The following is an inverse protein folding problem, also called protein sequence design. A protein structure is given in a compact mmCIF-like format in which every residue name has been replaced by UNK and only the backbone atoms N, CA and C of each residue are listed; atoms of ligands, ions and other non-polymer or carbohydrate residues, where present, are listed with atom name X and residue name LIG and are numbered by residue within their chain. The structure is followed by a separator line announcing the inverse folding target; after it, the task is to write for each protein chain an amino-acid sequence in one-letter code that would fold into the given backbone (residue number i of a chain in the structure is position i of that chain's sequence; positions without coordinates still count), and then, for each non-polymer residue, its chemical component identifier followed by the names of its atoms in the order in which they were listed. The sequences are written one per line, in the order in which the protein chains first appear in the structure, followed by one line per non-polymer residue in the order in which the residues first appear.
data_IF_616775558462
#
_entry.id   IF_616775558462
#
_cell.length_a   1.000
_cell.length_b   1.000
_cell.length_c   1.000
_cell.angle_alpha   90.00
_cell.angle_beta   90.00
_cell.angle_gamma   90.00
#
_symmetry.space_group_name_H-M   'P 1'
#
loop_
_entity.id
_entity.type
_entity.pdbx_description
1 polymer ?
#
# COMPACT_ATOMS: atom_id res chain seq x y z
N UNK A 1 -60.34 12.32 2.30
CA UNK A 1 -61.63 11.72 2.01
C UNK A 1 -61.84 10.56 1.46
N UNK A 2 -62.30 9.33 2.11
CA UNK A 2 -61.88 7.93 1.43
C UNK A 2 -61.03 7.40 -0.22
N UNK A 3 -61.12 6.52 -0.09
CA UNK A 3 -61.65 4.84 -0.32
C UNK A 3 -60.88 3.94 -0.69
N UNK A 4 -59.77 2.84 -0.27
CA UNK A 4 -60.60 1.66 -1.06
C UNK A 4 -59.08 1.21 -1.91
N UNK A 5 -58.58 -0.08 -1.39
CA UNK A 5 -57.78 -1.22 -2.42
C UNK A 5 -57.16 -2.04 -1.89
N UNK A 6 -57.58 -3.35 -1.29
CA UNK A 6 -57.14 -4.21 -0.47
C UNK A 6 -56.59 -5.42 -1.42
N UNK A 7 -55.60 -6.40 -0.40
CA UNK A 7 -56.00 -7.74 -0.72
C UNK A 7 -54.17 -8.59 -1.07
N UNK A 8 -53.47 -8.52 -0.21
CA UNK A 8 -53.40 -9.41 0.90
C UNK A 8 -52.65 -11.18 0.33
N UNK A 9 -51.87 -11.85 0.81
CA UNK A 9 -52.21 -13.53 1.00
C UNK A 9 -49.71 -13.81 2.03
N UNK A 10 -50.13 -13.64 3.58
CA UNK A 10 -49.99 -14.87 3.52
C UNK A 10 -49.04 -15.72 3.29
N UNK A 11 -48.33 -16.88 3.95
CA UNK A 11 -47.87 -16.86 5.11
C UNK A 11 -46.58 -18.09 5.49
N UNK A 12 -45.85 -17.94 6.42
CA UNK A 12 -45.70 -19.29 7.56
C UNK A 12 -44.57 -18.91 8.00
N UNK A 13 -44.24 -19.03 9.52
CA UNK A 13 -43.31 -19.83 10.09
C UNK A 13 -43.39 -19.28 11.65
N UNK A 14 -43.82 -19.78 12.90
CA UNK A 14 -43.26 -20.37 13.78
C UNK A 14 -44.19 -20.73 15.32
N UNK A 15 -44.24 -21.87 15.59
CA UNK A 15 -44.85 -22.75 16.78
C UNK A 15 -44.32 -23.84 16.51
N UNK A 16 -43.89 -24.23 18.38
CA UNK A 16 -43.69 -25.96 18.93
C UNK A 16 -42.14 -25.95 18.35
N UNK A 17 -41.23 -26.51 20.03
CA UNK A 17 -42.16 -27.05 21.08
C UNK A 17 -41.34 -27.28 21.89
N UNK A 18 -41.27 -27.37 23.86
CA UNK A 18 -40.97 -27.12 24.93
C UNK A 18 -40.09 -28.06 24.96
N UNK A 19 -39.11 -26.95 26.11
CA UNK A 19 -38.57 -28.07 27.48
C UNK A 19 -38.22 -29.53 27.50
N UNK A 20 -37.32 -29.01 28.22
CA UNK A 20 -36.76 -30.45 29.46
C UNK A 20 -35.21 -29.91 30.19
N UNK A 21 -35.53 -29.71 31.49
CA UNK A 21 -34.64 -29.42 32.33
C UNK A 21 -34.27 -30.89 33.55
N UNK A 22 -33.06 -31.33 33.68
CA UNK A 22 -32.92 -32.16 34.87
C UNK A 22 -31.36 -32.32 34.73
N UNK A 23 -30.90 -32.00 36.03
CA UNK A 23 -29.79 -32.93 36.78
C UNK A 23 -28.21 -32.52 36.40
N UNK A 24 -27.17 -32.05 37.18
CA UNK A 24 -26.21 -32.15 37.29
C UNK A 24 -25.22 -33.58 37.67
N UNK A 25 -24.12 -33.35 36.82
CA UNK A 25 -23.15 -34.24 37.35
C UNK A 25 -21.53 -33.67 37.08
N UNK A 26 -20.94 -33.19 37.93
CA UNK A 26 -19.48 -32.92 38.17
C UNK A 26 -18.61 -33.73 37.60
N UNK A 27 -17.87 -33.36 36.63
CA UNK A 27 -16.36 -34.13 36.08
C UNK A 27 -14.99 -32.90 36.20
N UNK A 28 -14.34 -32.50 36.86
CA UNK A 28 -13.69 -32.28 37.40
C UNK A 28 -12.49 -32.90 36.34
N UNK A 29 -12.37 -32.96 35.03
CA UNK A 29 -11.39 -32.32 33.97
C UNK A 29 -10.70 -31.26 33.84
N UNK A 30 -9.21 -31.18 35.21
CA UNK A 30 -8.22 -30.19 34.84
C UNK A 30 -7.77 -30.28 33.59
N UNK A 31 -8.23 -29.16 32.49
CA UNK A 31 -8.08 -28.89 31.42
C UNK A 31 -6.84 -27.78 32.09
N UNK A 32 -5.39 -28.56 31.80
CA UNK A 32 -4.00 -27.41 31.94
C UNK A 32 -4.51 -26.30 30.35
N UNK A 33 -5.50 -25.21 31.56
CA UNK A 33 -5.09 -24.28 30.15
C UNK A 33 -4.06 -23.69 30.33
N UNK A 34 -2.69 -24.11 29.56
CA UNK A 34 -1.90 -23.22 29.22
C UNK A 34 -2.66 -21.82 29.05
N UNK A 35 -2.67 -21.28 29.95
CA UNK A 35 -2.67 -19.24 29.09
C UNK A 35 -2.12 -19.24 28.16
N UNK A 36 -2.85 -18.99 27.20
CA UNK A 36 -2.23 -18.38 26.14
C UNK A 36 -1.66 -17.16 26.58
N UNK A 37 -0.17 -16.71 26.57
CA UNK A 37 0.15 -15.43 27.11
C UNK A 37 -0.92 -14.58 25.91
N UNK A 38 -1.17 -13.78 26.30
CA UNK A 38 -2.35 -12.45 25.81
C UNK A 38 -1.12 -11.53 25.17
N UNK A 39 -1.08 -11.77 23.66
CA UNK A 39 0.04 -10.53 23.07
C UNK A 39 -0.68 -9.34 23.13
N UNK A 40 0.13 -7.93 23.63
CA UNK A 40 -0.63 -6.68 23.70
C UNK A 40 0.26 -5.69 22.66
N UNK A 41 -0.42 -5.19 21.57
CA UNK A 41 -0.13 -4.25 20.67
C UNK A 41 -0.61 -2.99 21.29
N UNK A 42 0.40 -2.14 21.63
CA UNK A 42 0.34 -1.19 21.54
C UNK A 42 0.43 -0.61 20.38
N UNK A 43 -0.46 0.70 19.79
CA UNK A 43 -0.62 1.15 18.59
C UNK A 43 -0.68 2.55 18.87
N UNK A 44 0.15 3.26 17.85
CA UNK A 44 -0.21 4.60 17.78
C UNK A 44 -0.31 5.24 16.12
N UNK A 45 -1.43 5.09 15.60
CA UNK A 45 -2.20 5.43 14.67
C UNK A 45 -2.93 6.42 14.31
N UNK A 46 -2.80 7.36 13.23
CA UNK A 46 -3.65 8.17 12.84
C UNK A 46 -5.08 8.00 12.70
N UNK A 47 -5.87 9.33 13.06
CA UNK A 47 -7.19 9.01 13.44
C UNK A 47 -7.91 8.30 11.87
N UNK A 48 -7.41 8.43 10.82
CA UNK A 48 -7.80 7.87 9.62
C UNK A 48 -7.86 6.54 9.21
N UNK A 49 -6.14 6.09 9.87
CA UNK A 49 -5.67 4.76 9.89
C UNK A 49 -6.37 3.83 10.86
N UNK A 50 -6.77 4.20 11.72
CA UNK A 50 -7.30 3.57 13.40
C UNK A 50 -8.84 3.08 12.73
N UNK A 51 -9.68 4.13 11.92
CA UNK A 51 -10.72 3.98 11.51
C UNK A 51 -10.33 2.71 10.23
N UNK A 52 -9.42 2.96 9.23
CA UNK A 52 -9.61 1.86 8.28
C UNK A 52 -8.84 0.75 8.24
N UNK A 53 -8.01 0.68 9.68
CA UNK A 53 -7.34 -0.51 9.81
C UNK A 53 -7.69 -1.61 10.80
N UNK A 54 -8.16 -0.77 12.21
CA UNK A 54 -8.45 -1.56 13.50
C UNK A 54 -10.37 -1.47 13.26
N UNK A 55 -10.84 -2.37 11.99
CA UNK A 55 -12.00 -2.70 11.98
C UNK A 55 -12.39 -3.74 12.92
N UNK A 56 -13.34 -3.92 13.25
CA UNK A 56 -14.54 -4.79 14.45
C UNK A 56 -13.89 -6.09 13.87
N UNK A 57 -13.70 -6.50 12.50
CA UNK A 57 -13.42 -8.01 12.10
C UNK A 57 -11.84 -8.03 12.34
N UNK A 58 -10.93 -7.52 12.21
CA UNK A 58 -9.46 -7.41 12.64
C UNK A 58 -9.61 -7.72 13.83
N UNK A 59 -10.60 -7.12 15.03
CA UNK A 59 -10.44 -7.20 16.27
C UNK A 59 -10.75 -8.23 16.91
N UNK A 60 -11.74 -8.77 16.24
CA UNK A 60 -12.51 -9.63 16.44
C UNK A 60 -11.62 -11.28 16.16
N UNK A 61 -10.96 -11.51 15.01
CA UNK A 61 -9.80 -11.96 14.48
C UNK A 61 -9.06 -12.37 15.69
N UNK A 62 -8.08 -11.01 15.88
CA UNK A 62 -6.98 -10.60 16.62
C UNK A 62 -7.32 -11.20 18.45
N UNK A 63 -8.36 -11.05 19.02
CA UNK A 63 -8.92 -11.87 20.06
C UNK A 63 -9.19 -12.89 20.48
N UNK A 64 -9.96 -13.57 19.37
CA UNK A 64 -9.69 -15.02 19.34
C UNK A 64 -8.42 -16.02 18.78
N UNK A 65 -7.09 -15.16 18.69
CA UNK A 65 -5.99 -15.58 18.56
C UNK A 65 -5.06 -15.18 19.82
N UNK A 66 -5.70 -14.43 20.95
CA UNK A 66 -5.29 -14.05 22.22
C UNK A 66 -4.15 -12.53 21.68
N UNK A 67 -4.74 -11.91 20.92
CA UNK A 67 -3.89 -10.38 20.96
C UNK A 67 -4.90 -9.31 21.18
N UNK A 68 -4.52 -8.55 21.81
CA UNK A 68 -5.13 -7.62 22.13
C UNK A 68 -4.84 -6.40 21.50
N UNK A 69 -5.34 -4.82 21.46
CA UNK A 69 -4.49 -3.86 20.90
C UNK A 69 -5.16 -3.00 21.50
N UNK A 70 -4.42 -2.23 22.37
CA UNK A 70 -4.04 -1.29 23.08
C UNK A 70 -3.79 0.44 22.61
N UNK A 71 -4.97 1.40 22.25
CA UNK A 71 -4.38 2.75 21.82
C UNK A 71 -3.09 3.69 22.99
N UNK A 72 -2.01 3.76 22.44
CA UNK A 72 -1.15 4.30 22.70
C UNK A 72 -1.67 6.15 22.89
N UNK A 73 -1.47 6.66 24.38
CA UNK A 73 -1.91 7.46 24.74
C UNK A 73 -0.49 8.86 24.49
N UNK A 74 -0.48 9.61 23.02
CA UNK A 74 0.66 10.62 23.00
C UNK A 74 1.11 11.64 24.15
N UNK A 75 -0.46 11.94 25.23
CA UNK A 75 0.02 12.79 26.18
C UNK A 75 1.03 12.24 27.43
N UNK A 76 1.14 10.71 27.12
CA UNK A 76 2.00 10.13 28.41
C UNK A 76 3.36 9.51 27.82
N UNK A 77 4.15 9.61 28.76
CA UNK A 77 5.47 8.56 28.23
C UNK A 77 5.03 7.30 27.59
N UNK A 78 5.83 7.21 26.70
CA UNK A 78 5.12 5.63 26.54
C UNK A 78 6.03 4.74 27.27
N UNK A 79 6.91 3.96 27.92
CA UNK A 79 7.51 3.49 29.06
C UNK A 79 6.82 3.67 29.97
N UNK A 80 5.64 4.63 30.26
CA UNK A 80 4.91 3.92 31.34
C UNK A 80 3.27 3.44 30.74
N UNK A 81 2.80 2.78 29.93
CA UNK A 81 2.14 2.65 29.12
C UNK A 81 2.16 0.97 28.87
N UNK A 82 3.20 0.20 28.98
CA UNK A 82 3.42 -1.05 28.79
C UNK A 82 2.80 -1.76 30.16
N UNK A 83 3.21 -3.22 29.86
CA UNK A 83 3.93 -3.99 29.40
C UNK A 83 3.07 -4.70 27.46
N UNK A 84 4.09 -3.87 26.35
CA UNK A 84 3.74 -4.16 25.18
C UNK A 84 4.57 -5.31 24.95
N UNK A 85 4.14 -6.10 23.86
CA UNK A 85 5.18 -7.31 23.17
C UNK A 85 5.33 -6.79 21.71
N UNK A 86 4.36 -5.55 21.09
CA UNK A 86 4.94 -5.44 19.81
C UNK A 86 4.18 -3.60 20.42
N UNK A 87 4.74 -2.92 19.69
CA UNK A 87 4.20 -0.99 19.15
C UNK A 87 4.30 -1.04 17.81
N UNK A 88 3.17 -0.71 17.23
CA UNK A 88 2.13 -0.50 16.00
C UNK A 88 2.29 0.83 15.70
N UNK A 89 2.55 1.47 14.70
CA UNK A 89 2.59 2.62 14.60
C UNK A 89 2.58 2.88 13.20
N UNK A 90 1.89 4.43 13.25
CA UNK A 90 2.04 4.86 11.46
C UNK A 90 1.87 6.81 11.80
N UNK A 91 2.14 7.36 12.73
CA UNK A 91 2.64 8.71 13.42
C UNK A 91 3.84 9.07 12.67
N UNK A 92 4.13 10.41 11.99
CA UNK A 92 4.95 11.05 11.63
C UNK A 92 5.39 12.13 12.10
N UNK A 93 6.69 12.68 12.29
CA UNK A 93 7.58 13.84 12.44
C UNK A 93 8.31 12.90 13.42
N UNK A 94 9.55 14.06 13.54
CA UNK A 94 11.02 13.76 14.17
C UNK A 94 10.52 13.54 15.93
N UNK A 95 10.13 14.33 16.41
CA UNK A 95 9.73 13.95 17.72
C UNK A 95 8.87 12.87 18.35
N UNK A 96 7.61 12.29 17.49
CA UNK A 96 7.87 11.03 17.32
C UNK A 96 8.86 9.33 17.37
N UNK A 97 9.40 9.89 16.15
CA UNK A 97 10.36 9.35 15.54
C UNK A 97 11.66 9.02 17.22
N UNK A 98 11.60 9.85 17.51
CA UNK A 98 12.78 9.81 18.66
C UNK A 98 12.23 9.44 20.20
N UNK A 99 11.22 9.36 20.31
CA UNK A 99 10.38 8.52 21.07
C UNK A 99 10.42 7.38 20.80
N UNK A 100 10.35 6.78 19.82
CA UNK A 100 10.39 5.29 19.67
C UNK A 100 11.42 4.83 19.33
N UNK A 101 12.44 5.40 18.92
CA UNK A 101 14.09 5.39 18.79
C UNK A 101 14.23 5.18 20.61
N UNK A 102 13.77 5.69 21.61
CA UNK A 102 14.37 5.85 22.87
C UNK A 102 13.83 4.59 23.36
N UNK A 103 12.61 4.28 23.14
CA UNK A 103 11.53 3.12 23.43
C UNK A 103 12.40 1.63 23.22
N UNK A 104 12.86 1.87 22.28
CA UNK A 104 13.44 0.45 21.62
C UNK A 104 14.66 0.18 22.04
N UNK A 105 15.50 1.60 22.48
CA UNK A 105 16.52 0.97 22.99
C UNK A 105 16.95 0.73 24.50
N UNK A 106 15.33 0.85 24.91
CA UNK A 106 15.57 0.93 26.81
C UNK A 106 14.51 -0.78 26.95
N UNK A 107 14.00 -1.17 25.72
CA UNK A 107 12.88 -2.25 25.87
C UNK A 107 13.22 -3.05 24.38
N UNK A 108 14.19 -3.73 24.38
CA UNK A 108 14.72 -4.46 23.35
C UNK A 108 14.01 -5.68 23.21
N UNK A 109 13.19 -6.17 23.90
CA UNK A 109 12.28 -7.37 24.05
C UNK A 109 11.20 -6.89 23.16
N UNK A 110 10.57 -5.30 22.94
CA UNK A 110 9.73 -5.28 22.37
C UNK A 110 9.67 -5.04 20.67
N UNK A 111 8.86 -5.32 20.04
CA UNK A 111 9.16 -5.28 18.87
C UNK A 111 8.30 -4.40 18.12
N UNK A 112 9.41 -2.79 17.72
CA UNK A 112 8.81 -1.63 17.28
C UNK A 112 8.25 -1.94 15.63
N UNK A 113 7.26 -1.95 15.28
CA UNK A 113 6.67 -2.37 13.89
C UNK A 113 5.87 -1.14 13.24
N UNK A 114 6.82 -0.57 12.29
CA UNK A 114 8.07 -1.19 11.85
C UNK A 114 8.99 -0.26 12.36
N UNK A 115 10.19 -0.29 12.00
CA UNK A 115 11.38 0.77 12.76
C UNK A 115 11.48 1.56 11.60
N UNK A 116 11.22 2.79 13.05
CA UNK A 116 11.53 4.33 12.40
C UNK A 116 12.50 4.55 11.53
N UNK A 117 13.85 4.16 11.23
CA UNK A 117 14.89 4.27 10.63
C UNK A 117 14.42 3.59 9.05
N UNK A 118 13.65 2.08 9.09
CA UNK A 118 13.75 1.63 7.99
C UNK A 118 12.05 2.52 7.43
N UNK A 119 11.33 3.21 7.99
CA UNK A 119 10.27 3.70 7.40
C UNK A 119 10.90 4.81 6.61
N UNK A 120 12.13 5.43 7.29
CA UNK A 120 12.47 6.67 6.19
C UNK A 120 12.80 6.43 4.97
N UNK A 121 13.60 5.22 4.86
CA UNK A 121 14.06 4.36 3.49
C UNK A 121 12.77 5.09 2.21
N UNK A 122 11.55 4.69 2.46
CA UNK A 122 10.71 4.78 1.61
C UNK A 122 9.79 5.92 1.26
N UNK A 123 9.92 6.79 2.50
CA UNK A 123 9.16 8.33 2.36
C UNK A 123 10.25 9.22 1.30
N UNK A 124 11.58 8.95 0.98
CA UNK A 124 12.49 9.75 0.09
C UNK A 124 12.06 8.65 -1.39
N UNK A 125 11.57 9.61 -2.14
CA UNK A 125 11.25 9.09 -3.41
C UNK A 125 12.24 8.85 -4.29
N UNK A 126 13.39 9.41 -3.86
CA UNK A 126 15.02 9.05 -4.97
C UNK A 126 15.79 7.89 -3.89
N UNK A 127 15.14 7.07 -3.09
CA UNK A 127 16.06 5.97 -2.66
C UNK A 127 15.10 5.03 -2.78
N UNK A 128 14.36 4.81 -2.38
CA UNK A 128 12.26 4.26 -2.51
C UNK A 128 13.17 2.91 -3.73
N UNK A 129 12.85 3.14 -4.86
CA UNK A 129 13.07 2.62 -5.86
C UNK A 129 14.26 2.02 -5.70
N UNK A 130 15.51 2.19 -5.54
CA UNK A 130 17.52 1.81 -5.32
C UNK A 130 17.46 0.51 -5.48
N UNK A 131 16.68 -0.11 -4.15
CA UNK A 131 16.87 -1.47 -3.47
C UNK A 131 16.13 -2.68 -4.69
N UNK A 132 14.95 -2.03 -5.30
CA UNK A 132 14.21 -2.86 -6.37
C UNK A 132 15.47 -2.89 -7.57
N UNK A 133 16.20 -1.85 -8.45
CA UNK A 133 17.40 -1.64 -9.06
C UNK A 133 18.49 -2.54 -9.01
N UNK A 134 18.74 -2.47 -7.49
CA UNK A 134 19.70 -3.25 -7.23
C UNK A 134 19.50 -4.54 -7.29
N UNK A 135 18.66 -5.17 -6.74
CA UNK A 135 17.51 -6.60 -6.93
C UNK A 135 18.32 -7.20 -8.22
N UNK A 136 18.02 -6.50 -9.09
CA UNK A 136 18.65 -7.16 -10.73
C UNK A 136 17.80 -8.24 -10.67
N UNK A 137 16.47 -8.61 -10.34
CA UNK A 137 15.53 -10.02 -10.11
C UNK A 137 15.15 -10.44 -11.39
N UNK A 138 16.21 -11.43 -11.91
CA UNK A 138 15.45 -12.07 -13.18
C UNK A 138 15.55 -13.42 -13.05
N UNK A 139 14.33 -13.90 -13.00
CA UNK A 139 14.26 -15.89 -12.96
C UNK A 139 13.32 -16.21 -14.12
N UNK A 140 12.95 -17.72 -13.59
CA UNK A 140 11.66 -18.30 -14.71
C UNK A 140 10.34 -18.03 -14.68
N UNK A 141 10.25 -16.86 -13.63
CA UNK A 141 8.90 -16.05 -13.50
C UNK A 141 8.39 -14.47 -14.11
N UNK A 142 9.76 -14.66 -14.39
CA UNK A 142 10.35 -12.83 -15.38
C UNK A 142 11.17 -11.92 -14.74
N UNK A 143 11.31 -10.93 -15.42
CA UNK A 143 11.92 -9.92 -15.27
C UNK A 143 11.13 -8.52 -14.23
N UNK A 144 11.92 -8.63 -12.67
CA UNK A 144 11.39 -7.00 -12.41
C UNK A 144 12.61 -6.20 -12.17
N UNK A 145 11.80 -4.70 -12.86
CA UNK A 145 13.34 -3.10 -12.85
C UNK A 145 12.40 -2.47 -12.06
N UNK A 146 13.14 -1.23 -12.46
CA UNK A 146 12.06 0.12 -11.81
C UNK A 146 12.42 0.91 -13.84
N UNK A 147 11.81 1.84 -14.06
CA UNK A 147 11.52 2.36 -14.96
C UNK A 147 12.82 3.62 -14.91
N UNK A 148 13.55 4.21 -16.43
CA UNK A 148 14.09 4.97 -16.02
C UNK A 148 13.75 5.79 -15.88
N UNK A 149 14.63 6.41 -14.37
CA UNK A 149 14.25 7.96 -13.82
C UNK A 149 15.36 9.03 -13.56
N UNK A 150 14.80 10.51 -13.42
CA UNK A 150 15.78 11.47 -13.28
C UNK A 150 15.02 12.26 -12.18
N UNK A 151 15.81 12.93 -11.23
CA UNK A 151 15.25 13.95 -10.12
C UNK A 151 15.88 15.27 -10.37
N UNK A 152 14.91 16.05 -10.62
CA UNK A 152 15.30 17.75 -11.07
C UNK A 152 14.65 18.40 -9.87
N UNK A 153 15.69 18.75 -8.80
CA UNK A 153 15.39 19.61 -7.52
C UNK A 153 14.85 20.87 -7.66
N UNK A 154 15.79 21.74 -8.09
CA UNK A 154 15.90 23.51 -8.82
C UNK A 154 15.93 24.01 -9.83
N UNK A 155 16.14 24.09 -10.64
CA UNK A 155 16.18 24.55 -12.53
C UNK A 155 15.13 24.04 -13.30
N UNK A 156 13.80 24.74 -13.28
CA UNK A 156 13.25 24.04 -14.45
C UNK A 156 13.70 23.61 -15.78
N UNK A 157 14.39 25.30 -16.43
CA UNK A 157 15.26 25.50 -17.42
C UNK A 157 15.68 24.33 -18.09
N UNK A 158 16.78 23.90 -16.87
CA UNK A 158 17.25 22.96 -17.35
C UNK A 158 17.11 21.48 -17.22
N UNK A 159 15.89 21.04 -17.29
CA UNK A 159 15.19 19.81 -17.53
C UNK A 159 15.10 19.19 -18.84
N UNK A 160 15.24 19.83 -20.01
CA UNK A 160 15.39 19.35 -21.26
C UNK A 160 16.61 18.63 -21.62
N UNK A 161 17.51 19.69 -21.13
CA UNK A 161 19.00 19.83 -21.40
C UNK A 161 19.40 18.15 -20.59
N UNK A 162 18.88 18.29 -19.19
CA UNK A 162 19.09 16.77 -18.08
C UNK A 162 18.58 15.78 -18.93
N UNK A 163 17.28 16.09 -19.11
CA UNK A 163 16.64 14.73 -19.72
C UNK A 163 17.08 14.41 -21.32
N UNK A 164 18.10 15.13 -22.13
CA UNK A 164 18.89 14.64 -23.43
C UNK A 164 20.13 13.72 -22.93
N UNK A 165 20.80 14.35 -21.68
CA UNK A 165 22.04 13.95 -21.38
C UNK A 165 21.51 12.47 -20.77
N UNK A 166 20.63 12.56 -20.13
CA UNK A 166 20.46 11.27 -19.40
C UNK A 166 19.74 9.85 -20.48
N UNK A 167 19.20 10.79 -21.23
CA UNK A 167 18.73 9.86 -22.48
C UNK A 167 17.54 9.23 -22.37
N UNK A 168 16.71 9.76 -21.53
CA UNK A 168 15.39 9.10 -21.33
C UNK A 168 14.12 9.72 -22.49
N UNK A 169 13.38 8.55 -22.12
CA UNK A 169 12.34 8.76 -23.79
C UNK A 169 11.04 9.35 -23.15
N UNK A 170 10.85 10.16 -23.83
CA UNK A 170 9.04 10.33 -23.70
C UNK A 170 8.18 9.53 -24.03
N UNK A 171 7.44 9.49 -22.98
CA UNK A 171 6.38 10.41 -22.58
C UNK A 171 6.92 10.47 -20.88
N UNK A 172 7.29 11.36 -20.59
CA UNK A 172 7.77 10.89 -18.47
C UNK A 172 6.65 11.42 -18.16
N UNK A 173 6.70 10.63 -17.27
CA UNK A 173 5.71 10.48 -15.58
C UNK A 173 6.26 11.71 -14.76
N UNK A 174 5.68 12.85 -14.81
CA UNK A 174 6.42 13.79 -13.81
C UNK A 174 5.89 13.52 -12.54
N UNK A 175 6.58 13.30 -11.25
CA UNK A 175 6.05 13.00 -9.38
C UNK A 175 6.66 14.16 -8.63
N UNK A 176 5.75 15.22 -8.19
CA UNK A 176 6.79 16.04 -7.20
C UNK A 176 7.29 15.03 -6.31
N UNK A 177 8.65 15.47 -5.98
CA UNK A 177 9.21 15.05 -4.78
C UNK A 177 8.52 15.02 -3.13
N UNK A 178 8.14 16.25 -2.93
CA UNK A 178 7.51 16.42 -2.03
C UNK A 178 6.10 15.60 -1.62
N UNK A 179 6.27 14.90 -0.47
CA UNK A 179 5.32 14.03 0.11
C UNK A 179 5.26 14.46 1.07
N UNK A 180 4.15 16.10 0.92
CA UNK A 180 3.86 17.01 2.68
C UNK A 180 2.16 15.97 3.00
N UNK A 181 1.57 14.90 1.86
CA UNK A 181 -0.04 14.59 2.14
C UNK A 181 -1.06 15.67 1.45
N UNK A 182 -0.42 16.93 0.89
CA UNK A 182 -1.32 17.49 0.16
C UNK A 182 -1.81 17.57 -1.09
N UNK A 183 -3.16 17.86 -1.25
CA UNK A 183 -3.54 17.47 -2.50
C UNK A 183 -2.59 18.03 -3.64
N UNK A 184 -1.45 18.70 -4.00
CA UNK A 184 -0.57 19.14 -4.77
C UNK A 184 0.68 17.88 -4.57
N UNK A 185 0.69 16.98 -3.64
CA UNK A 185 1.59 15.85 -3.47
C UNK A 185 1.57 14.63 -4.09
N UNK A 186 0.30 14.86 -4.75
CA UNK A 186 -0.33 13.62 -5.50
C UNK A 186 -0.34 13.87 -6.82
N UNK A 187 -0.32 15.19 -7.46
CA UNK A 187 -0.39 15.46 -8.68
C UNK A 187 0.52 14.92 -9.95
N UNK A 188 0.17 13.97 -10.33
CA UNK A 188 0.93 13.29 -11.61
C UNK A 188 0.21 14.22 -12.78
N UNK A 189 1.70 14.20 -13.77
CA UNK A 189 1.27 14.93 -15.06
C UNK A 189 2.38 14.01 -16.18
N UNK A 190 1.88 13.91 -17.05
CA UNK A 190 2.71 13.23 -18.15
C UNK A 190 3.13 14.22 -19.22
N UNK A 191 4.46 13.94 -19.62
CA UNK A 191 5.05 15.04 -20.77
C UNK A 191 5.33 14.56 -21.62
N UNK A 192 4.67 15.07 -22.53
CA UNK A 192 5.03 13.95 -24.21
C UNK A 192 5.59 15.10 -24.76
N UNK A 193 6.35 15.89 -24.79
CA UNK A 193 7.63 16.38 -25.20
C UNK A 193 8.47 17.38 -24.86
N UNK A 194 9.94 17.65 -25.74
CA UNK A 194 11.10 17.86 -24.88
C UNK A 194 10.70 19.38 -24.66
N UNK A 195 10.25 20.52 -24.98
CA UNK A 195 9.89 21.71 -25.34
C UNK A 195 8.73 22.08 -23.94
N UNK A 196 8.41 21.08 -23.90
CA UNK A 196 6.97 21.78 -22.30
C UNK A 196 7.91 20.83 -21.23
N UNK A 197 9.02 20.62 -20.84
CA UNK A 197 9.63 19.96 -19.89
C UNK A 197 10.15 21.19 -18.96
N UNK A 198 10.11 22.39 -19.58
CA UNK A 198 10.72 23.67 -18.65
C UNK A 198 9.48 24.07 -18.04
N UNK A 199 8.14 23.73 -18.24
CA UNK A 199 6.94 24.00 -17.43
C UNK A 199 6.49 23.35 -16.76
N UNK A 200 7.42 21.99 -16.14
CA UNK A 200 7.34 21.55 -14.98
C UNK A 200 7.71 22.26 -13.42
N UNK A 201 7.65 22.03 -12.56
CA UNK A 201 7.79 23.05 -11.05
C UNK A 201 8.95 21.65 -10.03
N UNK A 202 9.89 21.65 -10.11
CA UNK A 202 10.51 21.12 -9.38
C UNK A 202 10.23 21.30 -7.52
N UNK A 203 10.86 20.17 -6.69
CA UNK A 203 11.26 19.45 -7.00
C UNK A 203 10.53 18.06 -7.41
N UNK A 204 11.33 17.29 -8.19
CA UNK A 204 10.43 16.16 -9.15
C UNK A 204 11.61 14.94 -9.23
N UNK A 205 10.82 13.93 -9.52
CA UNK A 205 11.18 12.88 -10.36
C UNK A 205 10.18 12.86 -11.69
N UNK A 206 11.16 12.99 -12.86
CA UNK A 206 10.62 11.98 -13.99
C UNK A 206 10.91 10.61 -14.22
N UNK A 207 9.63 9.91 -14.66
CA UNK A 207 10.51 8.27 -14.96
C UNK A 207 9.87 7.87 -16.07
N UNK A 208 10.25 7.85 -17.39
CA UNK A 208 9.91 6.81 -18.32
C UNK A 208 8.80 6.06 -18.06
N UNK A 209 7.88 6.68 -19.11
CA UNK A 209 6.65 5.86 -19.10
C UNK A 209 6.40 4.56 -19.59
N UNK A 210 5.91 3.49 -19.18
CA UNK A 210 5.90 2.38 -20.19
C UNK A 210 4.49 1.72 -20.34
N UNK A 211 3.96 2.06 -21.62
CA UNK A 211 2.92 1.10 -21.92
C UNK A 211 2.64 0.14 -21.34
N UNK A 212 0.99 -0.20 -20.17
CA UNK A 212 0.80 -1.29 -19.45
C UNK A 212 -0.48 -1.44 -19.37
N UNK A 213 -1.23 -1.08 -20.48
CA UNK A 213 -2.94 -1.74 -20.63
C UNK A 213 -3.60 -1.10 -20.01
N UNK A 214 -2.91 0.20 -18.90
CA UNK A 214 -3.79 0.23 -17.98
C UNK A 214 -4.50 -0.22 -16.73
N UNK A 215 -3.32 -1.26 -16.43
CA UNK A 215 -3.64 -1.95 -15.51
C UNK A 215 -2.23 -1.90 -14.27
N UNK A 216 -2.84 -1.56 -12.85
CA UNK A 216 -1.52 -1.81 -12.06
C UNK A 216 -2.02 -2.86 -11.13
N UNK A 217 -1.07 -3.75 -10.69
CA UNK A 217 -0.61 -4.50 -9.79
C UNK A 217 -0.78 -4.05 -7.77
N UNK A 218 -1.23 -3.58 -7.66
CA UNK A 218 -0.36 -3.11 -5.92
C UNK A 218 -0.63 -4.44 -5.08
N UNK A 219 0.50 -4.81 -4.78
CA UNK A 219 0.73 -5.78 -3.87
C UNK A 219 1.21 -5.62 -2.52
N UNK A 220 0.00 -5.85 -1.77
CA UNK A 220 -0.03 -6.05 -0.31
C UNK A 220 0.88 -7.07 0.49
N UNK A 221 2.00 -6.48 0.78
CA UNK A 221 2.95 -7.50 1.66
C UNK A 221 2.43 -6.91 3.76
N UNK A 222 2.26 -8.61 4.06
CA UNK A 222 1.57 -8.11 5.38
C UNK A 222 3.11 -9.39 6.07
N UNK A 223 4.33 -8.89 6.18
CA UNK A 223 5.42 -10.61 6.40
C UNK A 223 5.52 -11.47 5.64
N UNK A 224 5.28 -12.41 5.76
CA UNK A 224 5.54 -13.46 4.67
C UNK A 224 3.78 -13.50 3.58
N UNK A 225 3.29 -12.43 4.26
CA UNK A 225 1.52 -12.73 3.24
C UNK A 225 2.06 -11.52 2.24
N UNK A 226 1.12 -11.95 1.07
CA UNK A 226 1.21 -11.31 0.04
C UNK A 226 -0.50 -11.10 -0.27
N UNK A 227 -1.09 -9.89 -0.91
CA UNK A 227 -2.44 -10.12 -1.15
C UNK A 227 -2.25 -8.97 -2.76
N UNK A 228 -2.52 -9.24 -4.06
CA UNK A 228 -2.73 -8.37 -5.29
C UNK A 228 -4.01 -7.99 -5.24
N UNK A 229 -4.22 -6.50 -5.68
CA UNK A 229 -5.50 -6.44 -5.85
C UNK A 229 -5.06 -5.71 -7.53
N UNK A 230 -6.09 -6.07 -8.48
CA UNK A 230 -5.86 -4.95 -9.91
C UNK A 230 -6.42 -3.20 -9.41
N UNK A 231 -5.48 -2.31 -9.99
CA UNK A 231 -6.21 -0.93 -10.11
C UNK A 231 -6.49 -0.66 -11.66
N UNK A 232 -7.45 0.36 -12.23
CA UNK A 232 -6.83 1.11 -13.06
C UNK A 232 -5.81 1.84 -13.18
N UNK A 233 -5.41 2.46 -14.51
CA UNK A 233 -3.91 2.84 -13.80
C UNK A 233 -3.97 3.56 -15.34
N UNK A 234 -2.88 4.36 -15.92
CA UNK A 234 -2.60 5.09 -16.83
C UNK A 234 -2.84 4.50 -18.12
N UNK A 235 -4.00 4.74 -19.42
CA UNK A 235 -4.04 3.87 -20.56
C UNK A 235 -2.43 4.08 -21.41
N UNK A 236 -2.03 2.75 -22.12
CA UNK A 236 -1.77 3.13 -22.92
C UNK A 236 -1.57 4.57 -24.22
N UNK A 237 -0.19 4.71 -24.21
CA UNK A 237 -0.12 6.43 -25.77
C UNK A 237 0.74 5.63 -26.37
N UNK A 238 -0.56 5.59 -27.72
CA UNK A 238 -0.14 5.30 -29.02
C UNK A 238 0.77 6.49 -29.42
N UNK A 239 1.73 5.96 -30.69
CA UNK A 239 2.67 6.65 -31.66
C UNK A 239 2.07 7.82 -32.38
N UNK A 240 0.24 7.70 -32.20
CA UNK A 240 -0.68 9.05 -32.63
C UNK A 240 -0.60 10.12 -31.48
N UNK A 241 -0.79 9.52 -30.48
CA UNK A 241 -1.04 10.28 -29.20
C UNK A 241 0.76 11.18 -29.13
N UNK A 242 1.61 10.65 -29.10
CA UNK A 242 2.92 11.00 -29.23
C UNK A 242 3.07 11.99 -30.08
N UNK A 243 2.57 11.78 -31.41
CA UNK A 243 2.68 13.21 -32.22
C UNK A 243 1.50 14.46 -32.16
N UNK A 244 0.74 13.67 -31.85
CA UNK A 244 -0.74 14.47 -31.66
C UNK A 244 -0.74 15.23 -30.08
N UNK A 245 -0.34 15.07 -29.07
CA UNK A 245 -0.16 15.65 -27.78
C UNK A 245 1.34 16.52 -28.01
N UNK A 246 0.35 17.52 -27.48
CA UNK A 246 1.82 18.54 -27.24
C UNK A 246 1.77 19.06 -25.98
N UNK A 247 2.76 19.36 -24.83
CA UNK A 247 2.60 19.89 -23.50
C UNK A 247 2.57 18.91 -22.55
N UNK A 248 2.11 19.37 -21.29
CA UNK A 248 2.47 18.18 -19.54
C UNK A 248 0.84 18.61 -19.82
N UNK A 249 0.36 16.97 -19.69
CA UNK A 249 -1.22 17.02 -19.49
C UNK A 249 -1.38 16.43 -18.06
N UNK A 250 -1.82 17.38 -17.03
CA UNK A 250 -1.76 17.00 -15.60
C UNK A 250 -3.00 16.17 -15.46
N UNK A 251 -2.86 15.08 -14.58
CA UNK A 251 -3.94 13.89 -14.40
C UNK A 251 -4.96 14.28 -13.71
N UNK A 252 -6.18 14.81 -13.92
CA UNK A 252 -7.01 15.24 -13.19
C UNK A 252 -7.37 13.77 -12.35
N UNK A 253 -6.94 13.78 -11.27
CA UNK A 253 -6.89 13.11 -9.99
C UNK A 253 -7.56 11.82 -10.48
N UNK A 254 -6.25 10.74 -10.40
CA UNK A 254 -6.72 9.17 -9.81
C UNK A 254 -7.88 8.75 -9.94
N UNK A 255 -9.09 8.86 -10.04
CA UNK A 255 -10.69 8.90 -9.72
C UNK A 255 -10.65 7.00 -10.37
N UNK A 256 -10.60 7.03 -11.61
CA UNK A 256 -10.30 5.66 -12.17
C UNK A 256 -9.29 5.09 -11.53
N UNK A 257 -7.83 5.36 -12.03
CA UNK A 257 -7.09 4.60 -11.04
C UNK A 257 -7.00 4.21 -9.41
N UNK A 258 -7.46 5.12 -8.44
CA UNK A 258 -8.35 4.30 -7.45
C UNK A 258 -9.68 3.45 -7.44
N UNK A 259 -10.00 3.45 -8.17
CA UNK A 259 -11.39 2.23 -8.56
C UNK A 259 -10.47 1.06 -8.60
N UNK A 260 -11.04 -0.27 -8.03
CA UNK A 260 -10.67 -1.29 -8.51
C UNK A 260 -10.82 -1.79 -9.29
N UNK A 261 -10.09 -2.35 -10.58
CA UNK A 261 -10.16 -3.33 -11.55
C UNK A 261 -10.47 -4.92 -11.65
N UNK A 262 -10.47 -5.64 -10.35
CA UNK A 262 -10.99 -7.00 -10.10
C UNK A 262 -12.05 -7.55 -10.32
N UNK A 263 -13.48 -6.66 -10.72
CA UNK A 263 -14.10 -7.18 -11.42
C UNK A 263 -14.66 -6.61 -12.77
N UNK A 264 -13.62 -6.01 -13.41
CA UNK A 264 -13.50 -5.34 -14.78
C UNK A 264 -13.45 -6.51 -15.44
N UNK A 265 -14.19 -6.99 -16.70
CA UNK A 265 -13.77 -7.67 -17.84
C UNK A 265 -12.65 -6.73 -18.60
N UNK A 266 -11.47 -7.46 -18.56
CA UNK A 266 -10.20 -6.77 -19.09
C UNK A 266 -9.49 -8.27 -19.76
N UNK A 267 -8.62 -7.57 -20.98
CA UNK A 267 -7.91 -8.74 -21.78
C UNK A 267 -7.08 -9.50 -20.53
N UNK A 268 -7.29 -10.86 -20.50
CA UNK A 268 -6.36 -11.55 -19.65
C UNK A 268 -5.00 -11.56 -19.89
N UNK A 269 -4.65 -11.10 -21.05
CA UNK A 269 -3.03 -10.42 -21.57
C UNK A 269 -2.68 -9.93 -20.82
N UNK A 270 -3.54 -8.87 -19.97
CA UNK A 270 -3.16 -7.50 -19.62
C UNK A 270 -3.47 -7.59 -18.04
N UNK A 271 -4.74 -8.41 -17.70
CA UNK A 271 -4.72 -8.16 -16.35
C UNK A 271 -4.74 -9.36 -15.21
N UNK A 272 -4.13 -10.38 -16.16
CA UNK A 272 -3.42 -12.10 -15.22
C UNK A 272 -2.52 -11.42 -14.27
N UNK A 273 -2.45 -11.71 -13.33
CA UNK A 273 -1.42 -11.25 -11.74
C UNK A 273 -0.15 -11.81 -12.30
N UNK A 274 0.83 -11.07 -11.93
CA UNK A 274 2.25 -11.17 -12.06
C UNK A 274 1.91 -12.87 -10.71
N UNK A 275 3.29 -13.72 -11.05
CA UNK A 275 3.04 -15.06 -11.18
C UNK A 275 3.43 -14.93 -9.02
N UNK A 276 2.87 -15.87 -8.41
CA UNK A 276 3.25 -16.09 -7.09
C UNK A 276 4.48 -16.26 -6.81
N UNK A 277 5.39 -16.76 -7.69
CA UNK A 277 6.33 -17.03 -7.27
C UNK A 277 7.54 -16.02 -7.05
N UNK A 278 7.15 -15.43 -8.07
CA UNK A 278 8.06 -13.97 -8.50
C UNK A 278 7.61 -12.89 -7.11
N UNK A 279 6.22 -12.56 -6.59
CA UNK A 279 6.77 -12.30 -6.13
C UNK A 279 6.86 -11.88 -4.57
N UNK A 280 6.78 -13.43 -4.06
CA UNK A 280 7.07 -14.40 -2.99
C UNK A 280 8.78 -14.13 -2.75
N UNK A 281 9.33 -14.10 -3.52
CA UNK A 281 10.98 -13.81 -4.24
C UNK A 281 11.32 -12.26 -3.98
N UNK A 282 10.64 -11.57 -4.39
CA UNK A 282 10.49 -10.03 -4.60
C UNK A 282 10.32 -9.77 -3.35
N UNK A 283 9.03 -10.04 -2.50
CA UNK A 283 8.55 -9.25 -1.23
C UNK A 283 9.96 -10.11 -0.46
N UNK A 284 10.23 -10.89 -0.60
CA UNK A 284 11.09 -11.56 0.76
C UNK A 284 12.66 -10.64 0.63
N UNK A 285 13.28 -10.11 -0.26
CA UNK A 285 14.57 -9.20 -0.53
C UNK A 285 13.90 -8.36 -0.83
N UNK A 286 12.64 -7.61 -0.70
CA UNK A 286 12.35 -6.12 -0.28
C UNK A 286 12.46 -6.08 0.92
N UNK A 287 11.69 -6.77 1.98
CA UNK A 287 11.77 -7.37 3.16
C UNK A 287 13.19 -6.84 3.59
N UNK A 288 13.76 -7.92 3.17
CA UNK A 288 15.16 -7.89 3.74
C UNK A 288 16.25 -6.38 3.49
N UNK A 289 16.09 -5.70 2.66
CA UNK A 289 16.61 -4.44 2.24
C UNK A 289 16.06 -3.58 3.06
N UNK A 290 14.53 -3.29 2.89
CA UNK A 290 14.11 -2.03 3.75
C UNK A 290 13.39 -2.08 5.09
N UNK A 291 14.17 -3.26 5.57
CA UNK A 291 13.59 -3.30 6.76
C UNK A 291 12.23 -3.38 7.01
N UNK A 292 11.61 -3.53 6.38
CA UNK A 292 9.99 -3.35 6.42
C UNK A 292 9.04 -4.20 6.34
N UNK A 293 8.28 -4.61 6.96
CA UNK A 293 7.26 -5.64 7.22
C UNK A 293 5.38 -5.05 6.46
N UNK A 294 5.23 -4.11 6.49
CA UNK A 294 3.80 -3.53 6.23
C UNK A 294 3.98 -3.06 4.89
N UNK A 295 3.59 -3.07 4.02
CA UNK A 295 4.05 -1.91 2.99
C UNK A 295 3.32 -2.87 1.70
N UNK A 296 2.98 -1.66 0.67
CA UNK A 296 3.17 -2.27 -0.57
C UNK A 296 3.78 -1.87 -2.13
N UNK A 297 3.87 -2.78 -2.59
CA UNK A 297 4.38 -2.26 -3.78
C UNK A 297 3.42 -1.79 -5.08
N UNK A 298 3.71 -0.97 -5.71
CA UNK A 298 3.20 -0.73 -7.13
C UNK A 298 3.51 -1.12 -8.22
N UNK A 299 2.87 -2.45 -9.18
CA UNK A 299 3.55 -2.83 -10.23
C UNK A 299 2.62 -2.87 -11.51
N UNK A 300 3.73 -2.24 -12.67
CA UNK A 300 2.79 -2.47 -13.83
C UNK A 300 4.06 -3.83 -14.58
N UNK A 301 2.79 -4.50 -15.61
CA UNK A 301 3.70 -5.16 -17.00
C UNK A 301 3.85 -4.48 -18.06
N UNK A 302 4.80 -4.75 -18.75
CA UNK A 302 5.14 -4.10 -20.02
C UNK A 302 3.94 -4.70 -21.16
N UNK A 303 3.25 -3.82 -21.72
CA UNK A 303 2.35 -4.41 -22.44
C UNK A 303 3.10 -4.50 -23.97
N UNK A 304 2.63 -6.16 -24.02
CA UNK A 304 2.67 -7.02 -25.60
C UNK A 304 3.98 -7.76 -24.90
N UNK A 305 3.92 -7.80 -23.09
CA UNK A 305 5.35 -8.63 -22.67
C UNK A 305 4.28 -9.93 -21.67
N UNK A 306 4.94 -10.39 -21.39
CA UNK A 306 4.57 -11.56 -20.53
C UNK A 306 4.97 -11.42 -19.28
N UNK A 307 6.15 -11.12 -19.24
CA UNK A 307 7.21 -11.41 -18.11
C UNK A 307 7.91 -10.61 -17.53
N UNK A 308 8.04 -9.04 -17.82
CA UNK A 308 8.49 -7.80 -17.59
C UNK A 308 7.46 -7.22 -16.79
N UNK A 309 8.13 -6.67 -15.63
CA UNK A 309 7.45 -6.17 -14.72
C UNK A 309 8.26 -4.84 -13.59
N UNK A 310 7.50 -3.83 -13.45
CA UNK A 310 8.22 -2.70 -13.05
C UNK A 310 7.66 -2.06 -12.00
N UNK A 311 8.12 -1.77 -10.96
CA UNK A 311 8.12 -1.09 -9.37
C UNK A 311 7.89 -0.06 -9.80
N UNK A 312 6.99 0.98 -9.53
CA UNK A 312 6.71 2.24 -10.05
C UNK A 312 6.07 2.50 -8.18
N UNK A 313 6.16 2.22 -7.33
CA UNK A 313 6.09 3.17 -5.89
C UNK A 313 6.21 2.66 -5.18
N UNK A 314 6.67 2.39 -4.33
CA UNK A 314 6.46 1.42 -2.40
C UNK A 314 5.89 2.34 -1.57
N UNK A 315 4.64 2.22 -0.48
CA UNK A 315 4.22 2.60 0.48
C UNK A 315 4.58 2.11 1.45
N UNK A 316 4.82 3.01 2.75
CA UNK A 316 5.01 2.65 4.14
C UNK A 316 3.13 2.10 4.16
N UNK A 317 2.73 0.90 5.02
CA UNK A 317 1.53 0.43 6.13
C UNK A 317 0.17 1.62 5.23
N UNK A 318 -0.49 0.71 3.77
CA UNK A 318 -0.54 1.63 2.86
C UNK A 318 -2.23 1.59 3.69
N UNK A 319 -3.44 1.98 3.18
CA UNK A 319 -4.90 1.61 3.83
C UNK A 319 -5.41 0.75 2.76
N UNK A 320 -5.92 -0.23 3.23
CA UNK A 320 -6.69 -1.15 2.12
C UNK A 320 -7.35 -0.95 0.99
#
# INVERSE_FOLDING_TARGET
MRLNGEISYRNDEDEEMKNERDSSLSCSIGADISQQKELVVGYALTSKKTKSFLQPKLEGLARNKGISFVAIDQNKPLSDQGPFDIVLHKLSGKEWRRILEDYRQKHPEVTVLDPPDAIQHVYNRQSMLQDVADLNLSDNYGIVGVPRQLFIMKDPSAIPDAVAKARLTLPLVAKPLVVDGSAKSHELSLAFDKCSLSKLDPPLVLQEFVNHGGVLFKVYIVGDAIKVVRRFSLPDVSKREMLSNTGVLPFPRVSCAAASADNADLDPAVAELPPRPLLEKLSRELRRRLGLRLFNIDIIREHGTRDKYYVIDINYFPDP
#
